data_IF_332435459719
#
_entry.id   IF_332435459719
#
_cell.length_a   1.000
_cell.length_b   1.000
_cell.length_c   1.000
_cell.angle_alpha   90.00
_cell.angle_beta   90.00
_cell.angle_gamma   90.00
#
_symmetry.space_group_name_H-M   'P 1'
#
loop_
_entity.id
_entity.type
_entity.pdbx_description
1 polymer ?
#
# COMPACT_ATOMS: atom_id res chain seq x y z
N UNK A 1 -22.31 -6.65 -63.42
CA UNK A 1 -21.12 -6.06 -62.41
C UNK A 1 -21.99 -5.31 -61.53
N UNK A 2 -21.87 -5.57 -60.41
CA UNK A 2 -22.66 -5.08 -58.57
C UNK A 2 -21.57 -4.80 -58.14
N UNK A 3 -21.03 -2.95 -57.69
CA UNK A 3 -20.03 -2.75 -56.69
C UNK A 3 -20.62 -2.96 -55.57
N UNK A 4 -20.09 -3.84 -54.66
CA UNK A 4 -20.14 -3.67 -53.29
C UNK A 4 -19.21 -2.81 -52.19
N UNK A 5 -20.03 -1.43 -51.95
CA UNK A 5 -18.71 -0.69 -51.07
C UNK A 5 -19.27 -0.82 -49.56
N UNK A 6 -17.66 -1.31 -49.28
CA UNK A 6 -17.62 -1.73 -47.76
C UNK A 6 -17.52 -0.32 -47.06
N UNK A 7 -18.46 -0.09 -46.42
CA UNK A 7 -18.21 0.83 -45.49
C UNK A 7 -17.31 0.77 -43.70
N UNK A 8 -16.47 1.78 -44.03
CA UNK A 8 -15.60 1.01 -42.97
C UNK A 8 -15.66 2.36 -41.57
N UNK A 9 -16.69 1.26 -40.51
CA UNK A 9 -16.78 2.08 -39.36
C UNK A 9 -15.56 2.15 -38.56
N UNK A 10 -15.31 3.45 -38.42
CA UNK A 10 -14.20 3.86 -37.74
C UNK A 10 -14.61 4.29 -35.99
N UNK A 11 -14.41 3.17 -35.06
CA UNK A 11 -14.67 3.03 -33.80
C UNK A 11 -13.29 4.06 -33.41
N UNK A 12 -14.13 5.53 -32.88
CA UNK A 12 -12.97 5.99 -32.67
C UNK A 12 -13.05 5.88 -30.58
N UNK A 13 -12.20 5.42 -29.56
CA UNK A 13 -12.39 4.82 -28.58
C UNK A 13 -12.33 6.73 -27.97
N UNK A 14 -13.31 7.09 -27.34
CA UNK A 14 -13.44 8.46 -26.23
C UNK A 14 -12.58 7.99 -25.23
N UNK A 15 -11.27 8.66 -25.25
CA UNK A 15 -10.41 9.14 -23.93
C UNK A 15 -11.30 9.71 -23.55
N UNK A 16 -11.77 9.48 -22.16
CA UNK A 16 -12.38 10.63 -21.19
C UNK A 16 -10.92 11.04 -19.98
N UNK A 17 -10.81 11.82 -19.78
CA UNK A 17 -9.92 12.64 -19.36
C UNK A 17 -9.64 12.06 -17.32
N UNK A 18 -8.93 11.43 -17.59
CA UNK A 18 -8.81 11.27 -16.31
C UNK A 18 -8.35 12.00 -15.03
N UNK A 19 -9.45 12.19 -14.45
CA UNK A 19 -9.53 13.49 -13.14
C UNK A 19 -8.48 13.12 -12.20
N UNK A 20 -7.91 13.55 -11.72
CA UNK A 20 -6.85 13.62 -10.95
C UNK A 20 -7.26 12.92 -9.27
N UNK A 21 -7.43 11.61 -9.10
CA UNK A 21 -7.50 11.13 -8.11
C UNK A 21 -7.40 12.06 -6.47
N UNK A 22 -7.77 12.61 -6.12
CA UNK A 22 -7.61 13.33 -5.08
C UNK A 22 -6.37 12.40 -3.91
N UNK A 23 -5.31 12.69 -3.95
CA UNK A 23 -4.08 11.37 -3.19
C UNK A 23 -4.68 12.45 -1.97
N UNK A 24 -5.84 10.65 -0.97
CA UNK A 24 -5.49 10.98 0.35
C UNK A 24 -3.89 11.29 1.02
N UNK A 25 -3.86 12.16 1.74
CA UNK A 25 -2.02 12.68 2.48
C UNK A 25 -1.94 11.39 3.43
N UNK A 26 -0.64 10.61 3.10
CA UNK A 26 -0.28 9.86 3.88
C UNK A 26 0.13 10.00 5.28
N UNK A 27 -0.25 8.99 6.43
CA UNK A 27 -0.41 9.33 7.61
C UNK A 27 1.25 9.98 7.40
N UNK A 28 1.32 11.24 8.73
CA UNK A 28 2.25 12.09 9.63
C UNK A 28 1.93 11.76 10.58
N UNK A 29 3.47 12.27 11.53
CA UNK A 29 3.22 12.74 12.51
C UNK A 29 3.84 13.93 12.56
N UNK A 30 3.56 14.84 14.08
CA UNK A 30 3.75 16.17 14.13
C UNK A 30 4.55 15.57 15.37
N UNK A 31 5.68 15.80 15.83
CA UNK A 31 6.21 15.61 17.26
C UNK A 31 7.28 17.00 17.67
N UNK A 32 6.60 17.24 19.28
CA UNK A 32 7.18 18.71 19.45
C UNK A 32 9.21 18.78 19.51
N UNK A 33 9.55 17.68 19.11
CA UNK A 33 10.81 16.78 19.72
C UNK A 33 11.17 15.82 19.26
N UNK A 34 12.14 15.40 18.37
CA UNK A 34 12.75 14.13 18.04
C UNK A 34 14.43 14.12 18.35
N UNK A 35 14.82 15.12 18.65
CA UNK A 35 16.21 15.27 18.55
C UNK A 35 16.91 15.51 19.75
N UNK A 36 18.14 14.79 20.59
CA UNK A 36 18.48 15.31 21.95
C UNK A 36 17.68 15.54 23.28
N UNK A 37 17.06 14.23 23.16
CA UNK A 37 15.36 14.35 23.73
C UNK A 37 16.34 14.16 25.23
N UNK A 38 15.90 14.81 26.06
CA UNK A 38 16.39 14.78 27.61
C UNK A 38 15.31 13.80 28.21
N UNK A 39 15.79 12.51 29.20
CA UNK A 39 14.99 11.88 30.21
C UNK A 39 14.10 12.70 30.58
N UNK A 40 12.78 11.68 31.28
CA UNK A 40 11.56 12.99 31.44
C UNK A 40 11.54 13.85 30.93
N UNK A 41 11.77 14.36 29.49
CA UNK A 41 11.14 15.39 28.99
C UNK A 41 9.50 15.17 28.15
N UNK A 42 8.78 16.03 28.15
CA UNK A 42 7.46 15.68 27.27
C UNK A 42 7.38 16.10 25.98
N UNK A 43 6.95 15.10 25.41
CA UNK A 43 6.99 15.30 24.10
C UNK A 43 5.12 15.26 24.05
N UNK A 44 4.71 16.03 22.94
CA UNK A 44 3.94 15.92 22.02
C UNK A 44 3.69 15.15 20.83
N UNK A 45 2.85 14.62 20.47
CA UNK A 45 2.48 13.77 19.51
C UNK A 45 1.05 14.12 18.64
N UNK A 46 0.81 14.55 17.63
CA UNK A 46 -0.46 14.77 16.87
C UNK A 46 0.00 13.88 15.22
N UNK A 47 -0.91 13.83 14.72
CA UNK A 47 -1.19 12.99 13.67
C UNK A 47 -2.40 13.48 12.53
N UNK A 48 -2.08 13.16 11.82
CA UNK A 48 -2.90 13.57 10.49
C UNK A 48 -2.59 12.79 8.83
N UNK A 49 -3.54 12.52 8.05
CA UNK A 49 -3.89 11.91 7.01
C UNK A 49 -3.79 10.05 7.42
N UNK A 50 -4.59 9.96 8.42
CA UNK A 50 -5.11 8.22 8.78
C UNK A 50 -6.24 8.76 7.79
N UNK A 51 -6.57 7.26 7.77
CA UNK A 51 -7.73 6.66 7.40
C UNK A 51 -8.95 7.09 8.41
N UNK A 52 -9.88 8.06 8.22
CA UNK A 52 -11.24 8.21 9.25
C UNK A 52 -11.71 7.09 9.46
N UNK A 53 -12.38 7.35 10.98
CA UNK A 53 -12.96 6.28 11.77
C UNK A 53 -12.52 5.35 11.84
N UNK A 54 -10.84 5.02 12.32
CA UNK A 54 -10.22 3.87 12.61
C UNK A 54 -10.18 3.79 13.97
N UNK A 55 -10.42 2.69 14.61
CA UNK A 55 -10.51 2.97 16.38
C UNK A 55 -9.45 2.33 17.05
N UNK A 56 -8.68 2.34 18.15
CA UNK A 56 -7.84 1.71 18.84
C UNK A 56 -5.97 1.89 17.78
N UNK A 57 -6.19 3.16 17.08
CA UNK A 57 -4.77 3.55 16.76
C UNK A 57 -3.70 3.36 18.19
N UNK A 58 -2.90 2.47 17.98
CA UNK A 58 -1.83 2.76 19.19
C UNK A 58 -0.73 4.23 18.69
N UNK A 59 -0.49 4.78 19.85
CA UNK A 59 0.42 6.03 19.32
C UNK A 59 1.47 5.57 20.85
N UNK A 60 2.98 5.77 20.42
CA UNK A 60 3.82 5.63 21.69
C UNK A 60 5.24 5.67 21.09
N UNK A 61 6.31 5.89 22.12
CA UNK A 61 7.69 5.30 22.03
C UNK A 61 7.98 3.70 21.76
N UNK A 62 8.56 3.25 20.43
CA UNK A 62 9.43 1.81 20.39
C UNK A 62 10.40 1.62 19.86
N UNK A 63 11.12 0.69 20.67
CA UNK A 63 12.27 -0.32 19.49
C UNK A 63 11.63 0.12 18.03
N UNK A 64 12.53 0.67 17.54
CA UNK A 64 12.39 0.32 15.52
C UNK A 64 12.12 -0.93 15.39
N UNK A 65 10.99 -1.05 14.67
CA UNK A 65 11.02 -2.68 13.49
C UNK A 65 9.69 -3.44 14.80
N UNK A 66 9.20 -2.39 15.45
CA UNK A 66 8.62 -3.49 16.68
C UNK A 66 7.23 -3.91 15.91
N UNK A 67 7.01 -5.04 16.73
CA UNK A 67 6.31 -6.31 16.10
C UNK A 67 5.21 -6.70 17.23
N UNK A 68 4.91 -6.27 19.06
CA UNK A 68 4.33 -6.62 19.89
C UNK A 68 4.08 -4.89 20.66
N UNK A 69 3.36 -4.07 20.76
CA UNK A 69 3.33 -2.61 21.11
C UNK A 69 3.40 -3.19 22.79
N UNK A 70 2.99 -4.53 23.08
CA UNK A 70 3.28 -4.29 24.89
C UNK A 70 4.57 -4.65 25.29
N UNK A 71 5.29 -5.09 24.35
CA UNK A 71 6.95 -5.62 24.73
C UNK A 71 7.60 -4.60 24.01
N UNK A 72 7.54 -3.82 23.00
CA UNK A 72 8.62 -3.09 22.01
C UNK A 72 7.89 -1.69 22.23
N UNK A 73 7.02 -1.30 23.17
CA UNK A 73 6.82 0.58 23.35
C UNK A 73 6.49 0.51 24.74
N UNK A 74 6.66 1.79 25.36
CA UNK A 74 7.00 2.46 26.64
C UNK A 74 5.38 2.62 27.09
N UNK A 75 5.02 1.78 27.34
CA UNK A 75 3.75 1.69 28.44
C UNK A 75 3.78 2.85 29.65
N UNK A 76 5.13 2.55 29.98
CA UNK A 76 4.82 3.59 31.44
C UNK A 76 5.28 5.19 31.05
N UNK A 77 5.51 4.99 29.62
CA UNK A 77 5.98 6.46 29.12
C UNK A 77 4.84 6.87 28.62
N UNK A 78 3.40 6.74 28.92
CA UNK A 78 2.24 7.33 27.92
C UNK A 78 1.93 6.60 26.81
N UNK A 79 2.54 5.80 26.37
CA UNK A 79 1.99 4.90 25.42
C UNK A 79 0.59 4.47 25.22
N UNK A 80 -0.44 5.05 24.22
CA UNK A 80 -1.83 4.53 24.30
C UNK A 80 -2.91 4.55 22.95
N UNK A 81 -4.08 4.34 23.18
CA UNK A 81 -4.88 4.49 21.64
C UNK A 81 -5.40 5.60 21.56
N UNK A 82 -5.68 5.86 20.66
CA UNK A 82 -6.60 7.00 20.18
C UNK A 82 -6.81 6.37 18.92
N UNK A 83 -8.67 7.03 18.66
CA UNK A 83 -9.51 7.02 17.78
C UNK A 83 -9.59 8.09 16.40
N UNK A 84 -9.27 7.81 15.04
CA UNK A 84 -9.30 8.35 14.06
C UNK A 84 -10.58 9.34 14.04
N UNK A 85 -10.56 10.21 13.62
CA UNK A 85 -11.44 11.41 13.46
C UNK A 85 -11.86 11.68 12.20
N UNK A 86 -13.21 12.46 11.99
CA UNK A 86 -13.92 12.25 10.44
C UNK A 86 -12.58 12.98 9.24
N UNK A 87 -11.65 13.90 10.04
CA UNK A 87 -10.55 14.24 9.01
C UNK A 87 -9.50 13.57 9.31
N UNK A 88 -9.11 12.08 9.52
CA UNK A 88 -8.11 11.79 9.57
C UNK A 88 -6.84 12.12 10.57
N UNK A 89 -7.45 12.96 11.58
CA UNK A 89 -6.63 13.52 12.72
C UNK A 89 -6.80 12.35 13.72
N UNK A 90 -6.00 12.31 15.00
CA UNK A 90 -6.06 11.95 16.27
C UNK A 90 -5.72 13.44 17.64
N UNK A 91 -6.00 13.20 18.30
CA UNK A 91 -6.21 14.33 19.85
C UNK A 91 -4.79 14.09 20.24
N UNK A 92 -4.24 15.62 20.35
CA UNK A 92 -2.62 15.08 21.16
C UNK A 92 -2.59 14.37 22.24
N UNK A 93 -1.50 13.57 21.81
CA UNK A 93 -0.70 12.59 22.96
C UNK A 93 0.25 12.78 23.54
N UNK A 94 0.51 13.15 24.98
CA UNK A 94 1.49 13.35 25.17
C UNK A 94 2.56 12.20 25.87
N UNK A 95 3.64 11.92 25.88
CA UNK A 95 4.97 11.19 25.56
C UNK A 95 5.84 11.61 27.24
N UNK A 96 6.23 10.74 27.57
CA UNK A 96 7.58 11.20 28.53
C UNK A 96 8.55 10.29 27.98
N UNK A 97 9.53 10.87 27.84
CA UNK A 97 11.02 10.19 26.68
C UNK A 97 11.45 9.85 28.21
N UNK A 98 11.48 8.44 27.51
CA UNK A 98 12.45 7.12 28.28
C UNK A 98 13.09 6.59 27.70
N UNK A 99 14.48 6.91 28.14
CA UNK A 99 15.40 6.07 27.06
C UNK A 99 15.14 4.57 27.17
N UNK A 100 15.32 4.15 28.30
CA UNK A 100 15.22 2.92 28.59
C UNK A 100 13.25 2.30 29.14
N UNK A 101 13.02 1.33 28.61
CA UNK A 101 11.82 0.62 29.00
C UNK A 101 11.40 -0.89 28.63
N UNK A 102 10.92 -1.68 29.58
CA UNK A 102 10.90 -3.30 29.00
C UNK A 102 12.19 -3.95 28.54
N UNK A 103 13.27 -3.52 29.20
CA UNK A 103 14.61 -4.15 28.79
C UNK A 103 15.46 -3.55 27.23
N UNK A 104 14.32 -2.52 26.79
CA UNK A 104 15.16 -1.55 25.61
C UNK A 104 15.43 -0.58 26.22
N UNK A 105 16.58 -0.13 25.39
CA UNK A 105 17.40 0.84 25.77
C UNK A 105 17.62 1.39 24.43
N UNK A 106 16.76 3.60 24.20
CA UNK A 106 17.23 4.12 23.26
C UNK A 106 19.21 4.67 23.14
N UNK A 107 19.58 4.25 23.82
CA UNK A 107 20.89 4.98 24.23
C UNK A 107 21.68 3.96 22.77
N UNK A 108 21.36 2.68 22.70
CA UNK A 108 22.18 1.70 22.20
C UNK A 108 21.72 1.13 21.16
N UNK A 109 19.92 1.35 20.73
CA UNK A 109 19.57 0.95 19.25
C UNK A 109 18.42 2.18 18.88
N UNK A 110 18.05 1.97 17.70
CA UNK A 110 17.40 3.39 17.04
C UNK A 110 15.88 2.61 17.76
N UNK A 111 15.24 3.79 18.42
CA UNK A 111 13.82 3.87 18.84
C UNK A 111 13.03 4.85 17.79
N UNK A 112 11.85 4.80 17.41
CA UNK A 112 10.87 5.58 17.07
C UNK A 112 9.47 5.93 18.14
N UNK A 113 9.00 6.95 17.57
CA UNK A 113 7.51 7.32 17.94
C UNK A 113 6.79 6.43 16.76
N UNK A 114 6.08 6.15 17.04
CA UNK A 114 5.08 5.52 15.93
C UNK A 114 3.15 5.58 16.09
N UNK A 115 2.95 5.68 15.21
CA UNK A 115 1.23 5.39 15.03
C UNK A 115 0.87 4.07 14.03
N UNK A 116 0.17 3.49 14.28
CA UNK A 116 -0.30 2.63 13.91
C UNK A 116 -1.80 1.35 14.32
N UNK A 117 -2.87 1.31 13.63
CA UNK A 117 -3.90 0.38 13.98
C UNK A 117 -3.00 -1.39 14.56
N UNK A 118 -3.59 -1.28 15.72
CA UNK A 118 -3.24 -2.88 16.00
C UNK A 118 -3.72 -4.23 15.05
N UNK A 119 -2.31 -4.88 14.61
CA UNK A 119 -2.51 -5.79 13.42
C UNK A 119 -3.59 -6.97 13.90
N UNK A 120 -4.09 -7.27 15.17
CA UNK A 120 -4.70 -8.11 15.72
C UNK A 120 -6.40 -7.91 15.40
N UNK A 121 -6.72 -6.75 15.16
CA UNK A 121 -7.70 -6.20 14.74
C UNK A 121 -8.23 -5.74 13.21
N UNK A 122 -7.06 -5.21 12.52
CA UNK A 122 -7.02 -4.65 11.21
C UNK A 122 -6.21 -5.70 10.54
N UNK A 123 -6.64 -5.44 9.09
CA UNK A 123 -6.00 -6.27 8.21
C UNK A 123 -4.50 -5.97 7.83
N UNK A 124 -3.35 -6.48 7.06
CA UNK A 124 -1.80 -5.85 7.36
C UNK A 124 -1.93 -4.77 5.97
N UNK A 125 -2.86 -4.46 4.75
CA UNK A 125 -2.96 -3.73 4.18
C UNK A 125 -3.61 -2.28 4.75
N UNK A 126 -4.48 -2.59 5.98
CA UNK A 126 -4.83 -1.54 6.65
C UNK A 126 -3.76 -0.88 7.53
N UNK A 127 -3.41 -1.48 8.47
CA UNK A 127 -2.14 -1.44 9.28
C UNK A 127 -1.16 -0.63 8.34
N UNK A 128 -0.53 -1.41 7.15
CA UNK A 128 0.70 -0.69 6.61
C UNK A 128 -0.11 0.32 6.29
N UNK A 129 -0.67 0.94 5.00
CA UNK A 129 -1.66 2.55 5.15
C UNK A 129 -1.50 3.63 5.85
N UNK A 130 -1.88 2.91 7.26
CA UNK A 130 -2.17 3.52 8.50
C UNK A 130 -1.28 3.56 9.57
N UNK A 131 0.24 3.52 8.97
CA UNK A 131 1.03 3.74 9.84
C UNK A 131 2.03 4.60 9.82
N UNK A 132 2.41 5.67 10.44
CA UNK A 132 3.33 6.98 10.80
C UNK A 132 4.36 6.60 11.65
N UNK A 133 5.63 6.72 11.11
CA UNK A 133 6.78 6.11 12.14
C UNK A 133 7.57 7.44 11.90
N UNK A 134 8.64 7.71 13.16
CA UNK A 134 9.53 8.61 13.16
C UNK A 134 10.35 8.52 14.41
N UNK A 135 11.86 8.89 13.98
CA UNK A 135 12.90 8.49 14.23
C UNK A 135 12.95 9.13 15.73
N UNK A 136 13.28 8.61 16.83
CA UNK A 136 14.21 9.22 17.72
C UNK A 136 15.42 9.19 18.65
N UNK A 137 16.02 10.33 18.59
CA UNK A 137 16.94 10.51 19.12
C UNK A 137 17.44 11.22 20.30
N UNK A 138 18.15 10.37 21.65
CA UNK A 138 18.15 11.22 23.08
C UNK A 138 19.63 11.97 23.25
N UNK A 139 20.08 12.49 24.10
CA UNK A 139 20.93 13.66 24.24
C UNK A 139 22.05 12.71 24.49
N UNK A 140 22.85 12.18 23.67
CA UNK A 140 23.96 11.70 23.86
C UNK A 140 23.66 10.62 23.19
N UNK A 141 23.00 9.82 23.02
CA UNK A 141 23.23 8.83 21.61
C UNK A 141 23.52 9.11 20.43
N UNK A 142 24.06 7.87 19.80
CA UNK A 142 24.26 8.16 18.48
C UNK A 142 23.20 8.52 17.61
N UNK A 143 22.05 8.53 17.83
CA UNK A 143 21.20 8.41 16.68
C UNK A 143 20.11 9.96 17.17
N UNK A 144 20.27 10.58 16.15
CA UNK A 144 19.96 11.85 15.81
C UNK A 144 18.48 12.03 15.84
N UNK A 145 17.44 10.81 15.30
CA UNK A 145 16.26 11.38 15.21
C UNK A 145 15.54 12.07 14.40
N UNK A 146 14.31 12.67 13.68
CA UNK A 146 13.72 12.92 12.70
C UNK A 146 13.67 12.33 11.69
N UNK A 147 14.45 11.26 11.05
CA UNK A 147 14.13 10.79 9.68
C UNK A 147 13.41 9.70 10.24
N UNK A 148 11.89 10.19 9.31
CA UNK A 148 10.90 9.00 8.81
C UNK A 148 11.66 7.91 8.39
N UNK A 149 11.64 6.33 8.60
CA UNK A 149 12.21 5.50 7.96
C UNK A 149 11.65 5.88 6.53
N UNK A 150 12.62 5.35 5.61
CA UNK A 150 12.21 5.19 4.24
C UNK A 150 10.70 4.80 4.12
N UNK A 151 9.59 4.28 3.66
CA UNK A 151 8.42 3.86 2.95
C UNK A 151 9.11 2.61 2.17
N UNK A 152 9.15 1.25 2.72
CA UNK A 152 9.73 0.24 1.71
C UNK A 152 8.90 0.89 0.36
N UNK A 153 9.81 1.08 -0.98
CA UNK A 153 9.21 0.84 -1.88
C UNK A 153 8.53 -0.35 -2.31
N UNK A 154 6.97 0.12 -2.67
CA UNK A 154 5.93 -1.18 -3.15
C UNK A 154 6.86 -2.04 -4.07
N UNK A 155 7.52 -3.27 -3.63
CA UNK A 155 8.03 -3.75 -4.23
C UNK A 155 6.47 -4.14 -5.11
N UNK A 156 6.91 -3.98 -6.22
CA UNK A 156 5.79 -4.29 -7.57
C UNK A 156 5.75 -6.29 -7.10
N UNK A 157 4.86 -5.91 -6.24
CA UNK A 157 3.97 -7.17 -6.28
C UNK A 157 4.09 -7.88 -7.92
N UNK A 158 4.84 -9.37 -8.01
CA UNK A 158 4.54 -9.75 -9.60
C UNK A 158 2.87 -10.34 -9.04
N UNK A 159 1.93 -9.23 -9.43
CA UNK A 159 0.89 -9.59 -9.89
C UNK A 159 0.61 -10.16 -11.22
N UNK A 160 -0.28 -11.05 -11.14
CA UNK A 160 -0.36 -11.90 -12.33
C UNK A 160 -0.57 -10.37 -13.28
N UNK A 161 0.15 -10.86 -14.31
CA UNK A 161 0.17 -9.75 -15.65
C UNK A 161 -0.99 -9.60 -16.23
N UNK A 162 -1.59 -8.46 -15.55
CA UNK A 162 -2.66 -7.68 -15.71
C UNK A 162 -2.43 -6.47 -16.33
N UNK A 163 -1.49 -5.97 -17.08
CA UNK A 163 -0.86 -4.75 -18.04
C UNK A 163 -0.59 -4.86 -19.75
N UNK A 164 -1.11 -6.02 -20.02
CA UNK A 164 -0.57 -6.56 -21.36
C UNK A 164 -2.08 -7.50 -22.17
N UNK A 165 -2.14 -7.05 -23.23
CA UNK A 165 -3.14 -8.06 -24.18
C UNK A 165 -2.51 -9.64 -23.62
N UNK A 166 -3.76 -10.45 -23.02
CA UNK A 166 -3.63 -11.34 -22.00
C UNK A 166 -3.32 -12.85 -23.29
N UNK A 167 -1.87 -12.95 -22.57
CA UNK A 167 -1.27 -13.48 -23.84
C UNK A 167 -2.07 -14.89 -24.19
N UNK A 168 -2.85 -15.42 -22.74
CA UNK A 168 -3.73 -17.01 -22.61
C UNK A 168 -5.02 -16.69 -23.60
N UNK A 169 -5.66 -15.60 -23.49
CA UNK A 169 -6.60 -15.04 -24.49
C UNK A 169 -6.37 -14.76 -26.07
N UNK A 170 -5.12 -14.40 -26.24
CA UNK A 170 -4.81 -14.61 -27.65
C UNK A 170 -4.42 -15.53 -28.27
N UNK A 171 -3.56 -16.92 -27.17
CA UNK A 171 -3.43 -18.07 -27.30
C UNK A 171 -4.79 -18.79 -27.94
N UNK A 172 -5.68 -18.69 -27.02
CA UNK A 172 -7.42 -19.23 -27.29
C UNK A 172 -7.93 -18.73 -28.70
N UNK A 173 -7.30 -17.70 -28.80
CA UNK A 173 -7.85 -17.04 -30.50
C UNK A 173 -7.81 -17.21 -31.33
N UNK A 174 -6.75 -17.14 -31.08
CA UNK A 174 -5.61 -18.14 -32.42
C UNK A 174 -5.72 -19.61 -32.50
N UNK A 175 -6.07 -20.50 -31.16
CA UNK A 175 -6.89 -21.49 -31.14
C UNK A 175 -7.85 -21.89 -32.19
N UNK A 176 -9.10 -20.66 -31.96
CA UNK A 176 -10.16 -20.82 -31.93
C UNK A 176 -10.06 -20.55 -34.13
N UNK A 177 -9.08 -19.45 -34.04
CA UNK A 177 -9.28 -19.38 -36.01
C UNK A 177 -8.52 -20.35 -36.41
N UNK A 178 -7.36 -21.18 -35.90
CA UNK A 178 -7.09 -21.96 -36.37
C UNK A 178 -7.74 -23.27 -37.39
N UNK A 179 -8.48 -23.73 -35.91
CA UNK A 179 -9.83 -24.63 -36.09
C UNK A 179 -11.09 -24.19 -37.05
N UNK A 180 -11.34 -23.41 -37.03
CA UNK A 180 -12.34 -22.79 -37.65
C UNK A 180 -11.78 -22.66 -39.28
N UNK A 181 -10.44 -22.30 -39.13
CA UNK A 181 -9.74 -22.64 -41.15
C UNK A 181 -9.81 -23.68 -41.49
N UNK A 182 -9.84 -25.05 -40.37
CA UNK A 182 -9.20 -26.52 -40.93
C UNK A 182 -10.50 -27.00 -41.69
N UNK A 183 -11.92 -26.51 -40.84
CA UNK A 183 -13.27 -27.06 -40.94
C UNK A 183 -13.54 -26.33 -42.41
N UNK A 184 -13.33 -25.24 -42.46
CA UNK A 184 -13.69 -24.49 -43.44
C UNK A 184 -12.82 -25.18 -44.81
N UNK A 185 -11.81 -25.38 -44.35
CA UNK A 185 -10.70 -26.45 -45.88
C UNK A 185 -10.91 -27.78 -45.99
N UNK A 186 -11.23 -28.60 -44.73
CA UNK A 186 -11.65 -29.76 -44.87
C UNK A 186 -12.91 -29.91 -45.84
N UNK A 187 -14.38 -28.55 -45.48
CA UNK A 187 -15.42 -28.77 -46.17
C UNK A 187 -15.47 -28.36 -48.10
N UNK A 188 -14.37 -27.63 -48.32
CA UNK A 188 -13.86 -27.27 -49.38
C UNK A 188 -13.23 -28.16 -50.10
N UNK A 189 -12.56 -29.34 -49.42
CA UNK A 189 -11.97 -30.10 -50.09
C UNK A 189 -13.10 -31.64 -50.25
N UNK A 190 -14.60 -30.97 -49.28
CA UNK A 190 -15.36 -32.63 -49.77
C UNK A 190 -16.17 -31.79 -50.74
N UNK A 191 -16.68 -30.58 -51.20
CA UNK A 191 -17.29 -30.60 -51.84
C UNK A 191 -16.92 -30.29 -53.71
N UNK A 192 -15.14 -30.12 -53.59
CA UNK A 192 -14.41 -30.68 -54.51
C UNK A 192 -14.16 -31.85 -55.25
N UNK A 193 -14.69 -32.89 -54.18
CA UNK A 193 -14.50 -33.93 -54.96
C UNK A 193 -16.67 -34.76 -55.10
N UNK A 194 -16.82 -33.98 -55.94
CA UNK A 194 -17.81 -34.69 -56.90
C UNK A 194 -17.36 -36.12 -57.36
N UNK A 195 -18.52 -37.16 -57.54
CA UNK A 195 -17.53 -38.59 -57.73
C UNK A 195 -17.70 -38.18 -59.52
N UNK A 196 -16.30 -38.44 -59.83
CA UNK A 196 -16.41 -38.87 -61.35
C UNK A 196 -16.10 -40.44 -61.31
N UNK A 197 -17.46 -41.33 -61.60
CA UNK A 197 -17.79 -42.35 -61.99
C UNK A 197 -19.19 -42.56 -62.26
N UNK A 198 -19.56 -42.01 -63.80
CA UNK A 198 -19.92 -43.63 -64.65
C UNK A 198 -20.43 -44.14 -64.78
#
# INVERSE_FOLDING_TARGET
MITIVLAALALSPLTAPAVPADRAAAPALRISRVADLAEGEEITVTGTGFRPGLKSVAVGLCREGYTNGLKDCDLGGGATFVNIDAHGAFPTVRLKARSKFNGIDCMTRQCVIGAAPLPTTNPPAIVNANTAIVRVGFKGSQFKGGATPAAAAPQAAAGPDTGGPSTPLWAATLGVLVLAGAAVAAAQRRSQHPRSTS
#
